data_IF_365066113315
#
_entry.id   IF_365066113315
#
_cell.length_a   1.000
_cell.length_b   1.000
_cell.length_c   1.000
_cell.angle_alpha   90.00
_cell.angle_beta   90.00
_cell.angle_gamma   90.00
#
_symmetry.space_group_name_H-M   'P 1'
#
loop_
_entity.id
_entity.type
_entity.pdbx_description
1 polymer ?
#
# COMPACT_ATOMS: atom_id res chain seq x y z
N UNK A 1 13.69 0.64 -30.09
CA UNK A 1 13.59 0.60 -28.32
C UNK A 1 13.37 -0.90 -28.51
N UNK A 2 14.13 -1.33 -27.56
CA UNK A 2 14.20 -2.65 -26.90
C UNK A 2 12.84 -2.65 -25.81
N UNK A 3 12.43 -3.71 -26.07
CA UNK A 3 11.36 -4.06 -24.55
C UNK A 3 11.67 -3.76 -23.11
N UNK A 4 11.63 -2.89 -22.67
CA UNK A 4 12.27 -2.62 -21.41
C UNK A 4 11.91 -3.36 -20.57
N UNK A 5 12.61 -4.62 -20.11
CA UNK A 5 12.73 -5.52 -19.13
C UNK A 5 11.61 -4.79 -17.96
N UNK A 6 10.73 -5.51 -17.85
CA UNK A 6 10.07 -5.44 -16.34
C UNK A 6 10.63 -5.90 -15.66
N UNK A 7 10.18 -4.22 -14.28
CA UNK A 7 11.53 -4.52 -13.07
C UNK A 7 11.58 -6.25 -12.62
N UNK A 8 12.50 -6.75 -12.27
CA UNK A 8 12.51 -8.27 -11.40
C UNK A 8 12.02 -7.69 -10.03
N UNK A 9 10.91 -8.25 -9.91
CA UNK A 9 9.87 -8.23 -8.88
C UNK A 9 10.14 -8.76 -7.67
N UNK A 10 9.62 -8.42 -6.45
CA UNK A 10 9.85 -8.69 -5.31
C UNK A 10 8.76 -9.46 -4.90
N UNK A 11 8.82 -10.48 -4.04
CA UNK A 11 7.45 -11.34 -3.88
C UNK A 11 7.04 -11.61 -2.14
N UNK A 12 6.41 -11.82 -1.87
CA UNK A 12 6.02 -12.16 -0.30
C UNK A 12 5.42 -13.83 -0.43
N UNK A 13 6.75 -14.23 0.03
CA UNK A 13 6.59 -15.64 -0.10
C UNK A 13 5.03 -16.20 1.42
N UNK A 14 4.29 -16.22 0.58
CA UNK A 14 3.00 -16.90 1.67
C UNK A 14 2.37 -18.23 1.13
N UNK A 15 2.94 -19.24 0.32
CA UNK A 15 2.43 -20.21 -0.51
C UNK A 15 1.67 -19.97 -1.24
N UNK A 16 0.60 -20.31 -1.69
CA UNK A 16 -0.29 -20.85 -2.70
C UNK A 16 -0.92 -19.32 -2.60
N UNK A 17 -0.68 -17.90 -1.39
CA UNK A 17 -1.04 -16.65 -1.05
C UNK A 17 -0.10 -15.90 -1.45
N UNK A 18 1.20 -16.39 -2.35
CA UNK A 18 2.07 -15.51 -2.88
C UNK A 18 1.61 -14.70 -3.29
N UNK A 19 2.45 -13.17 -3.33
CA UNK A 19 1.87 -12.07 -4.86
C UNK A 19 3.18 -10.69 -4.94
N UNK A 20 3.23 -10.42 -6.48
CA UNK A 20 4.52 -9.78 -5.96
C UNK A 20 4.10 -8.29 -5.88
N UNK A 21 5.27 -7.84 -5.77
CA UNK A 21 5.46 -6.36 -5.57
C UNK A 21 6.32 -5.26 -6.53
N UNK A 22 6.15 -4.72 -7.63
CA UNK A 22 6.15 -4.03 -8.38
C UNK A 22 6.88 -2.32 -7.99
N UNK A 23 7.81 -2.71 -8.08
CA UNK A 23 8.93 -0.64 -7.49
C UNK A 23 9.34 -0.26 -8.51
N UNK A 24 9.27 1.07 -8.68
CA UNK A 24 9.74 1.65 -10.36
C UNK A 24 9.14 3.19 -10.17
N UNK A 25 9.56 3.64 -11.03
CA UNK A 25 9.13 5.04 -11.76
C UNK A 25 7.99 4.66 -13.09
N UNK A 26 6.82 5.47 -13.16
CA UNK A 26 6.23 5.36 -14.00
C UNK A 26 5.11 4.52 -14.54
N UNK A 27 5.09 3.52 -12.91
CA UNK A 27 4.63 2.71 -12.93
C UNK A 27 2.69 2.31 -12.82
N UNK A 28 1.94 3.83 -12.51
CA UNK A 28 1.14 3.96 -12.63
C UNK A 28 0.34 4.23 -14.28
N UNK A 29 1.15 4.46 -15.39
CA UNK A 29 1.03 4.72 -16.34
C UNK A 29 0.97 2.99 -17.46
N UNK A 30 1.14 2.47 -16.71
CA UNK A 30 1.87 1.18 -16.83
C UNK A 30 0.80 -0.27 -16.55
N UNK A 31 0.17 0.40 -15.35
CA UNK A 31 -0.92 -0.44 -14.49
C UNK A 31 -1.82 -1.28 -15.14
N UNK A 32 -2.17 -1.31 -16.20
CA UNK A 32 -2.98 -1.60 -17.07
C UNK A 32 -2.51 -2.94 -17.62
N UNK A 33 -1.13 -3.17 -18.00
CA UNK A 33 -0.30 -4.23 -18.57
C UNK A 33 0.18 -4.94 -17.11
N UNK A 34 0.59 -4.33 -16.74
CA UNK A 34 1.39 -5.30 -14.97
C UNK A 34 0.08 -5.72 -14.15
N UNK A 35 -0.95 -4.90 -14.01
CA UNK A 35 -2.58 -5.97 -13.10
C UNK A 35 -3.14 -6.70 -14.01
N UNK A 36 -3.15 -6.27 -15.31
CA UNK A 36 -4.42 -7.11 -16.50
C UNK A 36 -4.23 -8.57 -15.77
N UNK A 37 -3.11 -9.06 -16.15
CA UNK A 37 -3.24 -10.55 -16.17
C UNK A 37 -2.87 -10.87 -14.67
N UNK A 38 -3.17 -10.15 -13.80
CA UNK A 38 -3.62 -11.06 -12.50
C UNK A 38 -4.98 -10.39 -11.89
N UNK A 39 -5.76 -9.90 -12.53
CA UNK A 39 -6.86 -9.68 -12.17
C UNK A 39 -8.12 -11.22 -13.04
N UNK A 40 -9.07 -11.76 -12.15
CA UNK A 40 -9.77 -12.34 -12.29
C UNK A 40 -10.93 -12.20 -13.64
N UNK A 41 -11.38 -10.65 -13.40
CA UNK A 41 -12.29 -10.29 -14.25
C UNK A 41 -11.19 -8.62 -14.52
N UNK A 42 -11.67 -8.08 -16.24
CA UNK A 42 -11.45 -6.91 -16.90
C UNK A 42 -12.57 -5.80 -16.02
N UNK A 43 -12.30 -6.04 -14.53
CA UNK A 43 -12.82 -4.91 -14.17
C UNK A 43 -12.87 -4.70 -12.56
N UNK A 44 -12.77 -2.98 -12.46
CA UNK A 44 -11.99 -2.83 -11.29
C UNK A 44 -13.05 -1.89 -10.29
N UNK A 45 -12.85 -1.80 -8.95
CA UNK A 45 -13.00 -0.50 -8.47
C UNK A 45 -12.28 0.30 -7.71
N UNK A 46 -11.88 0.78 -8.40
CA UNK A 46 -10.73 2.09 -7.67
C UNK A 46 -11.45 3.05 -6.44
N UNK A 47 -10.72 2.55 -5.31
CA UNK A 47 -11.06 3.49 -3.95
C UNK A 47 -9.80 4.52 -4.18
N UNK A 48 -9.95 5.97 -3.51
CA UNK A 48 -8.90 7.09 -3.63
C UNK A 48 -9.49 7.73 -2.48
N UNK A 49 -8.93 8.70 -1.85
CA UNK A 49 -9.26 9.98 -1.28
C UNK A 49 -8.84 10.84 -1.96
N UNK A 50 -9.96 12.25 -1.87
CA UNK A 50 -10.13 13.16 -2.19
C UNK A 50 -8.72 14.13 -2.37
N UNK A 51 -7.96 14.14 -1.93
CA UNK A 51 -6.62 14.49 -2.07
C UNK A 51 -5.54 13.66 -3.13
N UNK A 52 -5.18 12.31 -3.12
CA UNK A 52 -5.24 11.62 -4.41
C UNK A 52 -5.68 12.04 -5.56
N UNK A 53 -6.81 11.63 -5.35
CA UNK A 53 -8.11 11.94 -7.16
C UNK A 53 -7.45 13.19 -7.18
N UNK A 54 -7.37 14.39 -6.37
CA UNK A 54 -7.43 16.10 -7.02
C UNK A 54 -6.16 15.94 -7.51
N UNK A 55 -4.49 15.10 -7.37
CA UNK A 55 -3.44 14.94 -8.55
C UNK A 55 -3.75 14.04 -9.72
N UNK A 56 -2.70 14.55 -10.44
CA UNK A 56 -3.14 13.52 -12.39
C UNK A 56 -2.95 12.08 -11.47
N UNK A 57 -2.84 11.09 -10.97
CA UNK A 57 -2.43 9.86 -10.21
C UNK A 57 -3.73 9.24 -10.59
N UNK A 58 -4.82 9.89 -10.12
CA UNK A 58 -6.27 8.55 -9.84
C UNK A 58 -6.66 9.00 -11.57
N UNK A 59 -6.15 9.67 -12.31
CA UNK A 59 -6.55 9.65 -13.60
C UNK A 59 -5.47 8.73 -14.63
N UNK A 60 -3.88 8.44 -14.51
CA UNK A 60 -3.02 8.13 -14.81
C UNK A 60 -3.11 6.54 -14.79
N UNK A 61 -3.73 6.10 -13.07
CA UNK A 61 -3.77 4.69 -12.94
C UNK A 61 -4.97 4.65 -13.91
N UNK A 62 -6.67 5.02 -13.37
CA UNK A 62 -7.85 5.08 -14.46
C UNK A 62 -7.64 4.66 -16.04
N UNK A 63 -6.32 5.77 -16.49
CA UNK A 63 -6.26 5.51 -18.09
C UNK A 63 -5.31 4.56 -18.79
N UNK A 64 -4.32 3.88 -17.77
CA UNK A 64 -3.93 2.53 -17.58
C UNK A 64 -4.64 1.78 -18.46
N UNK A 65 -5.28 1.43 -16.74
CA UNK A 65 -6.19 0.28 -16.28
C UNK A 65 -7.26 0.00 -17.25
N UNK A 66 -7.93 1.42 -18.25
CA UNK A 66 -9.11 1.49 -19.34
C UNK A 66 -8.59 0.95 -20.81
N UNK A 67 -7.03 1.20 -21.00
CA UNK A 67 -6.33 1.15 -22.27
C UNK A 67 -6.21 -0.15 -22.24
N UNK A 68 -6.02 -0.74 -21.05
CA UNK A 68 -5.64 -2.72 -21.48
C UNK A 68 -7.14 -3.23 -20.99
N UNK A 69 -8.24 -2.32 -21.34
CA UNK A 69 -9.91 -3.33 -21.48
C UNK A 69 -10.26 -3.49 -19.95
N UNK A 70 -9.78 -3.51 -18.92
CA UNK A 70 -10.59 -3.06 -17.80
C UNK A 70 -11.35 -2.25 -17.55
N UNK A 71 -12.96 -2.16 -17.53
CA UNK A 71 -13.33 -1.58 -16.49
C UNK A 71 -13.40 -0.67 -15.39
N UNK A 72 -13.39 0.41 -14.81
CA UNK A 72 -13.30 1.11 -14.11
C UNK A 72 -14.29 1.99 -13.45
N UNK A 73 -14.51 1.25 -12.26
CA UNK A 73 -15.65 2.28 -11.39
C UNK A 73 -14.75 3.07 -10.55
N UNK A 74 -14.43 4.50 -10.24
CA UNK A 74 -14.08 5.35 -9.25
C UNK A 74 -14.89 5.77 -8.00
N UNK A 75 -14.59 5.39 -6.57
CA UNK A 75 -15.29 5.72 -5.60
C UNK A 75 -13.99 6.44 -4.57
N UNK A 76 -14.59 7.99 -3.94
CA UNK A 76 -13.73 8.75 -3.67
C UNK A 76 -14.36 9.10 -2.11
N UNK A 77 -13.44 8.59 -1.67
CA UNK A 77 -13.62 9.13 0.03
C UNK A 77 -13.13 10.17 0.66
N UNK A 78 -13.48 10.91 1.77
CA UNK A 78 -13.03 11.75 2.79
C UNK A 78 -11.38 11.30 3.10
N UNK A 79 -10.15 12.56 3.00
CA UNK A 79 -9.10 12.34 3.36
C UNK A 79 -8.65 12.09 4.64
N UNK A 80 -7.79 11.74 5.45
CA UNK A 80 -7.51 11.35 6.68
C UNK A 80 -7.54 10.45 7.69
N UNK A 81 -7.63 9.87 8.86
CA UNK A 81 -7.23 8.82 9.53
C UNK A 81 -8.98 8.40 9.91
N UNK A 82 -9.57 9.88 9.99
CA UNK A 82 -11.38 9.38 10.75
C UNK A 82 -11.88 8.85 9.53
N UNK A 83 -11.07 8.55 8.31
CA UNK A 83 -12.61 7.35 7.43
C UNK A 83 -12.12 6.27 7.60
N UNK A 84 -10.76 6.14 8.60
CA UNK A 84 -11.00 4.17 9.15
C UNK A 84 -12.23 4.37 10.28
N UNK A 85 -13.43 4.42 9.76
CA UNK A 85 -14.34 3.81 10.92
C UNK A 85 -15.27 3.11 10.26
N UNK A 86 -16.64 2.46 10.64
CA UNK A 86 -17.40 2.01 10.57
C UNK A 86 -18.02 2.57 9.49
N UNK A 87 -18.18 3.73 9.80
CA UNK A 87 -19.55 4.96 9.18
C UNK A 87 -18.46 4.81 7.38
N UNK A 88 -17.67 5.11 7.68
CA UNK A 88 -17.20 4.96 6.37
C UNK A 88 -16.92 3.85 5.35
N UNK A 89 -16.68 2.85 6.55
CA UNK A 89 -16.61 1.22 5.82
C UNK A 89 -17.78 0.91 5.30
N UNK A 90 -19.29 1.05 6.35
CA UNK A 90 -20.88 0.70 5.69
C UNK A 90 -20.74 1.38 4.50
N UNK A 91 -20.63 2.93 4.30
CA UNK A 91 -21.03 3.43 2.96
C UNK A 91 -20.10 3.06 2.11
N UNK A 92 -18.88 2.59 1.93
CA UNK A 92 -18.08 2.35 0.72
C UNK A 92 -18.26 0.79 0.50
N UNK A 93 -19.28 0.18 1.37
CA UNK A 93 -19.14 -1.50 0.78
C UNK A 93 -20.56 -1.24 0.27
N UNK A 94 -21.69 -0.28 0.95
CA UNK A 94 -23.08 -0.23 -0.12
C UNK A 94 -22.66 0.70 -1.34
N UNK A 95 -22.09 1.08 -1.69
CA UNK A 95 -21.20 2.13 -2.72
C UNK A 95 -20.82 1.38 -4.11
N UNK A 96 -19.88 0.08 -3.41
CA UNK A 96 -19.20 -0.91 -4.18
C UNK A 96 -20.24 -1.70 -4.48
N UNK A 97 -21.38 -2.46 -3.86
CA UNK A 97 -22.60 -3.33 -4.35
C UNK A 97 -23.20 -2.77 -4.91
N UNK A 98 -23.89 -1.14 -4.96
CA UNK A 98 -24.58 -0.56 -5.86
C UNK A 98 -23.86 -0.20 -7.28
N UNK A 99 -22.42 -0.88 -7.01
CA UNK A 99 -22.02 -0.25 -8.48
C UNK A 99 -22.21 -1.98 -9.46
N UNK A 100 -22.50 -3.32 -8.62
CA UNK A 100 -23.23 -4.62 -9.09
C UNK A 100 -21.77 -5.34 -9.62
N UNK A 101 -20.99 -4.94 -8.62
CA UNK A 101 -19.87 -6.36 -8.36
C UNK A 101 -19.95 -7.60 -8.18
N UNK A 102 -19.28 -8.47 -8.89
CA UNK A 102 -19.12 -9.75 -8.47
C UNK A 102 -17.94 -10.05 -7.72
N UNK A 103 -17.82 -11.40 -7.29
CA UNK A 103 -16.64 -11.73 -6.55
C UNK A 103 -15.29 -12.28 -7.34
N UNK A 104 -15.49 -11.92 -8.53
CA UNK A 104 -14.42 -11.70 -9.48
C UNK A 104 -13.78 -9.89 -9.62
N UNK A 105 -14.78 -8.84 -9.45
CA UNK A 105 -14.60 -8.00 -9.11
C UNK A 105 -13.16 -7.37 -8.07
N UNK A 106 -11.97 -6.73 -8.86
CA UNK A 106 -11.11 -6.20 -7.88
C UNK A 106 -11.32 -4.94 -7.56
N UNK A 107 -11.12 -4.71 -6.29
CA UNK A 107 -10.63 -3.08 -5.56
C UNK A 107 -9.47 -3.07 -5.89
N UNK A 108 -9.20 -1.89 -6.24
CA UNK A 108 -7.71 -1.21 -6.11
C UNK A 108 -7.87 -0.02 -5.50
N UNK A 109 -6.44 0.04 -4.47
CA UNK A 109 -6.32 0.98 -3.42
C UNK A 109 -5.95 2.17 -4.02
N UNK A 110 -5.48 2.70 -4.42
CA UNK A 110 -4.93 4.20 -4.14
C UNK A 110 -4.94 5.03 -3.48
N UNK A 111 -3.87 4.91 -2.87
CA UNK A 111 -3.63 6.11 -1.87
C UNK A 111 -2.68 5.76 -0.31
N UNK A 112 -2.74 6.28 0.71
CA UNK A 112 -1.59 6.47 1.63
C UNK A 112 -2.46 5.08 2.69
N UNK A 113 -1.90 4.52 3.53
CA UNK A 113 -2.15 3.37 4.87
C UNK A 113 -3.79 3.30 4.90
N UNK A 114 -4.17 5.07 5.19
CA UNK A 114 -5.76 4.97 5.40
C UNK A 114 -6.49 4.28 4.85
N UNK A 115 -6.00 4.47 3.06
CA UNK A 115 -6.91 4.06 1.81
C UNK A 115 -6.69 2.36 1.71
N UNK A 116 -5.51 1.95 2.08
CA UNK A 116 -5.13 0.82 1.96
C UNK A 116 -5.99 0.04 2.72
N UNK A 117 -5.74 0.47 3.89
CA UNK A 117 -6.49 -0.29 5.12
C UNK A 117 -7.66 -0.75 4.90
N UNK A 118 -8.60 0.51 4.71
CA UNK A 118 -9.99 0.49 4.35
C UNK A 118 -10.61 0.08 3.18
N UNK A 119 -10.05 0.16 2.09
CA UNK A 119 -10.68 -0.60 0.88
C UNK A 119 -10.03 -2.09 0.76
N UNK A 120 -8.86 -2.12 1.44
CA UNK A 120 -8.70 -3.77 1.46
C UNK A 120 -9.41 -4.14 2.80
N UNK A 121 -9.67 -3.74 3.57
CA UNK A 121 -11.07 -4.35 4.22
C UNK A 121 -12.09 -4.53 4.62
N UNK A 122 -12.71 -3.43 3.81
CA UNK A 122 -13.86 -3.73 2.41
C UNK A 122 -14.10 -4.43 1.34
N UNK A 123 -12.60 -4.90 0.78
CA UNK A 123 -12.56 -5.69 -0.15
C UNK A 123 -12.78 -7.43 0.77
N UNK A 124 -12.07 -7.89 2.06
CA UNK A 124 -11.86 -9.09 2.55
C UNK A 124 -13.61 -9.24 3.12
N UNK A 125 -14.44 -8.07 3.03
CA UNK A 125 -15.70 -8.81 3.70
C UNK A 125 -17.02 -8.09 2.90
N UNK A 126 -16.68 -7.98 1.43
CA UNK A 126 -17.67 -7.22 0.74
C UNK A 126 -17.75 -9.19 -0.22
N UNK A 127 -18.94 -9.29 -0.84
CA UNK A 127 -19.21 -10.55 -0.72
C UNK A 127 -18.14 -11.95 -0.47
N UNK A 128 -17.89 -11.82 1.00
CA UNK A 128 -16.76 -12.74 1.92
C UNK A 128 -15.63 -12.69 1.47
N UNK A 129 -15.10 -11.74 -0.01
CA UNK A 129 -13.71 -11.41 -0.01
C UNK A 129 -13.41 -11.21 -0.98
N UNK A 130 -13.43 -10.42 -1.68
CA UNK A 130 -13.34 -9.95 -3.02
C UNK A 130 -11.53 -9.68 -3.09
N UNK A 131 -11.09 -10.10 -4.60
CA UNK A 131 -9.80 -9.61 -4.80
C UNK A 131 -9.28 -8.05 -4.42
N UNK A 132 -8.22 -8.06 -4.15
CA UNK A 132 -7.80 -6.53 -4.55
C UNK A 132 -6.16 -5.94 -4.33
N UNK A 133 -6.07 -4.85 -4.93
CA UNK A 133 -4.34 -4.11 -5.60
C UNK A 133 -4.04 -3.06 -4.41
N UNK A 134 -3.12 -3.23 -3.95
CA UNK A 134 -2.81 -1.99 -3.11
C UNK A 134 -1.56 -1.19 -4.28
N UNK A 135 -1.94 0.45 -4.73
CA UNK A 135 -1.62 1.30 -4.83
C UNK A 135 -0.75 2.26 -4.05
N UNK A 136 0.08 2.03 -3.43
CA UNK A 136 0.64 2.85 -2.35
C UNK A 136 1.00 4.03 -2.67
N UNK A 137 1.27 5.34 -2.31
CA UNK A 137 1.19 6.81 -2.72
C UNK A 137 1.69 7.58 -1.67
N UNK A 138 1.98 7.08 -0.17
CA UNK A 138 3.02 7.68 0.41
C UNK A 138 3.80 6.88 0.95
N UNK A 139 5.10 7.30 1.20
CA UNK A 139 6.22 6.69 1.69
C UNK A 139 6.03 5.62 2.61
N UNK A 140 5.33 6.31 3.89
CA UNK A 140 5.36 5.03 4.78
C UNK A 140 3.90 4.12 4.19
N UNK A 141 3.49 4.10 3.14
CA UNK A 141 2.38 3.19 2.74
C UNK A 141 3.43 2.03 2.12
N UNK A 142 4.24 2.39 1.55
CA UNK A 142 4.75 2.42 0.10
C UNK A 142 5.87 1.01 0.90
N UNK A 143 6.51 1.12 2.17
CA UNK A 143 7.24 0.75 2.86
C UNK A 143 6.84 -0.23 4.17
N UNK A 144 5.84 -0.12 4.06
CA UNK A 144 5.01 -0.70 5.61
C UNK A 144 3.90 -1.25 5.25
N UNK A 145 2.58 -0.01 5.79
CA UNK A 145 1.29 -0.35 5.66
C UNK A 145 0.35 -1.59 4.23
N UNK A 146 1.45 -1.08 3.02
CA UNK A 146 1.22 -1.90 2.07
C UNK A 146 1.40 -3.77 1.98
N UNK A 147 2.42 -3.91 2.78
CA UNK A 147 2.66 -5.32 2.81
C UNK A 147 2.60 -5.88 3.60
N UNK A 148 1.75 -7.55 3.60
CA UNK A 148 1.72 -7.79 5.05
C UNK A 148 0.19 -8.17 5.83
N UNK A 149 -0.75 -8.26 4.95
CA UNK A 149 -2.23 -8.23 4.55
C UNK A 149 -3.21 -7.85 5.49
N UNK A 150 -2.34 -6.86 6.36
CA UNK A 150 -3.12 -6.01 7.50
C UNK A 150 -3.93 -5.08 6.88
N UNK A 151 -5.49 -5.21 6.90
CA UNK A 151 -6.39 -4.29 7.07
C UNK A 151 -7.40 -3.98 7.82
N UNK A 152 -8.26 -2.93 8.18
CA UNK A 152 -9.23 -2.76 9.46
C UNK A 152 -9.66 -0.91 9.55
N UNK A 153 -10.22 -0.87 10.69
CA UNK A 153 -10.52 0.68 10.92
C UNK A 153 -10.27 0.80 12.39
N UNK A 154 -10.64 2.29 13.00
CA UNK A 154 -10.49 2.46 13.99
C UNK A 154 -11.59 2.40 14.79
N UNK A 155 -11.59 2.27 15.95
CA UNK A 155 -13.04 2.76 16.86
C UNK A 155 -12.49 3.77 17.98
N UNK A 156 -13.50 3.94 19.06
CA UNK A 156 -13.87 4.77 20.41
C UNK A 156 -12.53 3.77 20.69
N UNK A 157 -12.55 2.93 20.95
CA UNK A 157 -11.16 2.16 22.19
C UNK A 157 -10.09 2.16 21.37
N UNK A 158 -9.78 2.36 20.02
CA UNK A 158 -8.33 2.24 19.68
C UNK A 158 -8.25 2.24 17.81
N UNK A 159 -7.07 2.56 17.43
CA UNK A 159 -6.81 2.27 16.39
C UNK A 159 -6.72 1.26 16.09
N UNK A 160 -7.28 0.62 14.47
CA UNK A 160 -6.96 -0.66 13.87
C UNK A 160 -7.53 -1.84 14.67
N UNK A 161 -8.34 -1.66 15.62
CA UNK A 161 -8.70 -2.78 16.47
C UNK A 161 -10.01 -3.84 15.56
N UNK A 162 -10.11 -3.67 14.63
CA UNK A 162 -11.78 -4.21 13.93
C UNK A 162 -10.36 -4.33 12.27
N UNK A 163 -10.62 -5.41 11.67
CA UNK A 163 -9.91 -5.76 10.59
C UNK A 163 -10.09 -7.46 10.14
N UNK A 164 -9.04 -7.52 9.09
CA UNK A 164 -8.84 -8.93 8.59
C UNK A 164 -7.71 -8.68 8.22
N UNK A 165 -6.74 -10.13 8.26
CA UNK A 165 -5.94 -10.69 7.50
C UNK A 165 -6.17 -10.82 6.03
N UNK A 166 -6.30 -10.07 4.77
CA UNK A 166 -6.66 -9.99 3.83
C UNK A 166 -5.07 -9.92 2.56
N UNK A 167 -4.42 -10.61 1.87
CA UNK A 167 -3.76 -10.38 1.14
C UNK A 167 -4.05 -9.83 0.01
N UNK A 168 -3.21 -8.93 -0.71
CA UNK A 168 -3.29 -8.33 -2.10
C UNK A 168 -2.86 -9.68 -3.39
N UNK A 169 -3.47 -8.93 -4.53
CA UNK A 169 -2.94 -9.75 -5.69
C UNK A 169 -2.04 -9.40 -6.15
N UNK A 170 -1.33 -8.04 -5.26
CA UNK A 170 -0.17 -7.00 -6.53
C UNK A 170 -0.29 -6.22 -5.45
N UNK A 171 1.29 -5.33 -5.39
CA UNK A 171 1.19 -4.33 -4.69
C UNK A 171 2.57 -3.08 -5.78
N UNK A 172 1.68 -2.09 -6.66
CA UNK A 172 2.32 -1.66 -7.06
C UNK A 172 2.70 -0.34 -6.57
N UNK A 173 3.76 -0.30 -6.52
CA UNK A 173 4.52 1.03 -6.02
C UNK A 173 5.34 1.91 -6.70
N UNK A 174 4.69 3.14 -7.73
CA UNK A 174 5.17 4.12 -8.14
C UNK A 174 5.99 4.86 -7.36
N UNK A 175 7.28 5.15 -7.45
CA UNK A 175 7.98 6.05 -6.68
C UNK A 175 7.34 7.45 -6.96
N UNK A 176 7.03 7.52 -8.29
CA UNK A 176 6.90 9.40 -8.71
C UNK A 176 5.98 9.58 -8.18
N UNK A 177 4.81 8.89 -7.01
CA UNK A 177 4.04 9.17 -6.82
C UNK A 177 4.01 10.27 -5.71
N UNK A 178 5.51 10.20 -4.87
CA UNK A 178 6.35 10.79 -3.91
C UNK A 178 6.63 12.53 -4.35
N UNK A 179 6.66 12.45 -5.15
CA UNK A 179 7.03 13.82 -5.87
C UNK A 179 6.25 15.39 -5.48
N UNK A 180 4.93 14.63 -5.32
CA UNK A 180 3.38 15.07 -4.72
C UNK A 180 3.08 15.06 -3.15
N UNK A 181 3.90 14.49 -2.36
CA UNK A 181 3.63 14.11 -1.05
C UNK A 181 4.21 15.18 -0.38
N UNK A 182 3.65 15.70 0.77
CA UNK A 182 4.27 16.90 1.56
C UNK A 182 5.61 16.38 2.51
N UNK A 183 6.77 17.20 2.36
CA UNK A 183 7.56 17.05 3.03
C UNK A 183 7.80 16.26 4.20
N UNK A 184 6.59 16.62 5.58
CA UNK A 184 5.91 16.38 6.46
C UNK A 184 6.34 14.81 6.75
N UNK A 185 5.03 14.42 5.30
CA UNK A 185 4.81 13.16 5.22
C UNK A 185 5.87 11.82 4.79
N UNK A 186 6.40 12.59 3.72
CA UNK A 186 7.58 11.78 3.41
C UNK A 186 8.84 11.89 4.30
N UNK A 187 9.34 12.23 5.46
CA UNK A 187 9.80 12.54 6.81
C UNK A 187 9.20 11.23 7.19
N UNK A 188 7.99 11.32 7.73
CA UNK A 188 7.74 10.44 8.63
C UNK A 188 7.48 9.23 7.94
N UNK A 189 7.01 8.89 6.64
CA UNK A 189 7.54 7.14 6.29
C UNK A 189 8.98 6.88 6.13
N UNK A 190 10.11 7.84 6.30
CA UNK A 190 11.44 7.90 6.21
C UNK A 190 11.84 7.26 7.56
N UNK A 191 10.97 7.61 8.74
CA UNK A 191 11.27 7.05 9.56
C UNK A 191 10.75 5.70 10.04
N UNK A 192 10.05 4.91 9.31
CA UNK A 192 10.01 3.57 9.10
C UNK A 192 11.24 2.70 8.43
N UNK A 193 11.57 3.93 7.33
CA UNK A 193 12.95 2.88 6.57
C UNK A 193 14.28 3.09 7.35
N UNK A 194 14.17 3.98 8.07
CA UNK A 194 15.36 3.79 9.52
C UNK A 194 14.85 3.10 10.17
N UNK A 195 13.81 2.60 10.62
CA UNK A 195 13.50 1.50 11.61
C UNK A 195 14.00 -0.38 11.00
N UNK A 196 13.39 0.01 9.42
CA UNK A 196 14.24 -1.75 8.95
C UNK A 196 16.00 -1.66 9.04
N UNK A 197 16.25 -0.67 9.08
CA UNK A 197 17.74 -0.87 8.89
C UNK A 197 18.30 -1.13 10.43
N UNK A 198 17.78 -0.02 11.48
CA UNK A 198 17.88 -0.42 12.47
C UNK A 198 17.62 -2.08 13.25
N UNK A 199 16.84 -2.69 12.50
CA UNK A 199 16.25 -3.71 13.48
C UNK A 199 16.47 -5.19 12.55
N UNK A 200 17.23 -4.85 11.05
CA UNK A 200 17.68 -6.41 10.41
C UNK A 200 18.80 -5.97 9.69
N UNK A 201 19.66 -4.88 9.55
CA UNK A 201 20.56 -4.44 8.41
C UNK A 201 21.78 -3.42 8.59
N UNK A 202 22.58 -3.76 9.53
CA UNK A 202 23.12 -2.43 9.75
C UNK A 202 24.14 -1.76 8.52
N UNK A 203 24.11 -2.79 7.57
CA UNK A 203 24.91 -1.92 6.48
C UNK A 203 24.22 -1.12 5.36
N UNK A 204 22.79 -1.28 5.61
CA UNK A 204 20.97 -0.94 4.87
C UNK A 204 21.47 0.23 5.69
N UNK A 205 21.38 0.59 6.94
CA UNK A 205 21.26 1.73 8.45
C UNK A 205 22.40 2.28 7.43
N UNK A 206 23.43 2.51 7.31
CA UNK A 206 24.79 2.70 7.52
C UNK A 206 24.47 3.63 5.95
N UNK A 207 24.15 3.00 4.80
CA UNK A 207 23.68 3.50 3.66
C UNK A 207 22.44 4.47 4.01
N UNK A 208 21.63 4.06 4.49
CA UNK A 208 20.61 5.24 4.82
C UNK A 208 20.93 6.62 4.98
N UNK A 209 22.29 6.83 5.99
CA UNK A 209 22.90 7.64 6.40
C UNK A 209 23.53 8.84 5.69
N UNK A 210 24.21 7.91 4.87
CA UNK A 210 24.89 8.58 3.32
C UNK A 210 24.03 8.61 2.11
N UNK A 211 22.95 8.50 2.64
CA UNK A 211 21.80 9.02 1.19
C UNK A 211 20.76 9.39 1.27
N UNK A 212 20.06 9.74 2.36
CA UNK A 212 18.87 10.30 3.36
C UNK A 212 18.63 11.78 2.29
N UNK A 213 19.99 12.86 2.10
CA UNK A 213 19.28 14.04 2.11
C UNK A 213 19.03 14.17 0.14
N UNK A 214 19.63 12.99 -0.48
CA UNK A 214 19.26 12.82 -1.50
C UNK A 214 17.95 12.16 -2.34
N UNK A 215 17.71 11.23 -1.63
CA UNK A 215 16.84 10.07 -1.59
C UNK A 215 15.18 11.19 -1.38
N UNK A 216 15.13 12.43 -0.01
CA UNK A 216 14.26 13.09 0.08
C UNK A 216 13.79 14.07 -0.72
N UNK A 217 15.10 14.70 -1.52
CA UNK A 217 15.58 15.72 -2.15
C UNK A 217 14.82 15.25 -3.61
N UNK A 218 14.46 14.08 -4.10
CA UNK A 218 13.67 13.37 -5.06
C UNK A 218 14.89 12.58 -5.94
N UNK A 219 15.50 11.84 -5.41
CA UNK A 219 16.44 10.73 -6.29
C UNK A 219 15.68 9.60 -6.59
N UNK A 220 15.43 9.30 -7.70
CA UNK A 220 14.71 8.42 -7.99
C UNK A 220 14.96 6.96 -7.75
N UNK A 221 16.39 6.60 -8.03
CA UNK A 221 17.49 5.67 -7.78
C UNK A 221 17.62 5.36 -6.52
N UNK A 222 17.72 6.59 -5.36
CA UNK A 222 17.83 6.29 -4.23
C UNK A 222 16.25 5.87 -3.44
N UNK A 223 15.52 6.29 -3.91
CA UNK A 223 14.07 6.28 -3.97
C UNK A 223 13.83 4.31 -3.93
N UNK A 224 13.70 4.24 -5.21
CA UNK A 224 13.52 2.47 -5.40
C UNK A 224 14.42 1.81 -4.97
N UNK A 225 15.99 1.91 -4.63
CA UNK A 225 16.34 1.22 -3.67
C UNK A 225 16.00 1.44 -2.11
N UNK A 226 16.09 2.16 -1.60
CA UNK A 226 15.17 2.44 0.37
C UNK A 226 13.94 1.25 0.38
N UNK A 227 12.96 1.88 -0.60
CA UNK A 227 12.08 1.19 -0.88
C UNK A 227 11.96 -0.28 -1.05
N UNK A 228 12.90 -1.02 -2.04
CA UNK A 228 12.98 -2.03 -2.01
C UNK A 228 13.65 -3.04 -1.20
N UNK A 229 14.71 -2.31 -0.38
CA UNK A 229 15.31 -3.12 0.68
C UNK A 229 14.18 -2.85 1.72
N UNK A 230 14.00 -1.83 2.16
CA UNK A 230 13.14 -1.78 3.64
C UNK A 230 11.47 -3.10 2.79
N UNK A 231 11.06 -3.25 1.78
CA UNK A 231 10.19 -4.33 1.69
C UNK A 231 10.42 -5.27 1.92
N UNK A 232 11.79 -5.50 0.90
CA UNK A 232 12.44 -7.09 1.37
C UNK A 232 12.51 -7.39 2.76
N UNK A 233 12.99 -6.59 3.61
CA UNK A 233 13.29 -6.69 5.06
C UNK A 233 11.67 -6.95 5.94
N UNK A 234 10.74 -6.22 5.73
CA UNK A 234 9.01 -6.42 5.91
C UNK A 234 8.48 -7.67 5.29
N UNK A 235 8.59 -7.81 4.41
CA UNK A 235 8.51 -9.83 3.38
C UNK A 235 8.60 -10.74 4.04
N UNK A 236 10.27 -10.60 4.51
CA UNK A 236 10.89 -11.19 5.37
C UNK A 236 10.37 -11.63 6.27
N UNK A 237 10.11 -10.37 7.33
CA UNK A 237 9.62 -10.66 8.33
C UNK A 237 7.81 -11.24 8.43
N UNK A 238 7.10 -11.17 7.72
CA UNK A 238 5.89 -11.27 7.29
C UNK A 238 5.49 -12.81 7.01
N UNK A 239 6.74 -13.00 6.22
CA UNK A 239 6.83 -14.67 5.42
C UNK A 239 6.69 -15.71 6.80
N UNK A 240 7.65 -15.16 7.79
CA UNK A 240 8.18 -16.04 8.91
C UNK A 240 6.43 -16.01 9.90
N UNK A 241 5.91 -14.75 9.94
CA UNK A 241 5.22 -15.10 11.10
C UNK A 241 4.31 -13.91 10.74
N UNK A 242 2.91 -14.28 9.52
CA UNK A 242 2.24 -13.66 9.18
C UNK A 242 0.97 -12.97 9.88
N UNK A 243 0.58 -13.86 10.17
CA UNK A 243 -0.62 -13.58 11.90
C UNK A 243 -0.02 -13.21 13.18
N UNK A 244 1.26 -13.02 13.65
CA UNK A 244 1.95 -12.34 14.78
C UNK A 244 1.66 -13.48 15.42
N UNK A 245 2.19 -15.05 15.54
CA UNK A 245 1.65 -15.93 16.09
C UNK A 245 2.84 -16.54 17.04
N UNK A 246 4.21 -15.98 16.29
CA UNK A 246 5.54 -16.30 16.90
C UNK A 246 5.78 -15.52 17.70
N UNK A 247 5.61 -14.26 17.39
CA UNK A 247 6.55 -12.71 18.33
C UNK A 247 7.63 -12.47 16.97
N UNK A 248 7.81 -12.55 16.10
CA UNK A 248 8.91 -12.40 15.26
C UNK A 248 8.42 -11.11 14.66
N UNK A 249 7.00 -10.97 14.30
CA UNK A 249 6.72 -9.72 13.82
C UNK A 249 6.76 -8.28 14.62
N UNK A 250 7.01 -9.18 15.79
CA UNK A 250 6.98 -7.89 17.08
C UNK A 250 8.18 -6.97 16.94
N UNK A 251 9.02 -7.41 16.31
CA UNK A 251 10.43 -6.22 16.00
C UNK A 251 10.13 -4.97 15.38
N UNK A 252 9.21 -5.40 14.53
CA UNK A 252 8.58 -4.03 13.45
C UNK A 252 7.56 -2.92 14.72
N UNK A 253 7.56 -2.85 15.72
CA UNK A 253 7.08 -2.19 16.68
C UNK A 253 8.31 -1.71 17.42
N UNK A 254 9.51 -1.73 17.05
CA UNK A 254 10.62 -0.87 17.54
C UNK A 254 10.32 0.88 17.50
N UNK A 255 10.72 0.90 18.86
CA UNK A 255 10.02 2.56 18.69
C UNK A 255 8.69 2.93 19.45
N UNK A 256 7.60 2.06 18.81
CA UNK A 256 6.21 1.81 18.48
C UNK A 256 5.65 2.20 19.66
N UNK A 257 6.08 1.54 20.93
CA UNK A 257 5.58 1.80 22.19
C UNK A 257 6.00 3.20 23.10
N UNK A 258 7.27 3.92 22.71
CA UNK A 258 6.99 5.41 22.96
C UNK A 258 6.69 6.16 21.78
N UNK A 259 6.29 5.77 20.31
CA UNK A 259 5.58 6.72 19.57
C UNK A 259 3.94 7.11 19.86
N UNK A 260 3.50 5.86 19.97
CA UNK A 260 2.03 5.39 20.41
C UNK A 260 1.86 6.52 21.66
N UNK A 261 2.86 6.34 22.83
CA UNK A 261 2.84 7.31 23.82
C UNK A 261 2.90 8.45 23.81
N UNK A 262 3.42 8.76 22.88
CA UNK A 262 3.67 10.54 22.65
C UNK A 262 2.14 11.06 21.91
N UNK A 263 2.23 10.11 20.73
CA UNK A 263 1.04 10.15 19.75
C UNK A 263 -0.43 10.68 20.53
N UNK A 264 -0.69 9.91 21.72
CA UNK A 264 -1.98 10.12 22.59
C UNK A 264 -1.86 11.36 23.51
N UNK A 265 -0.97 11.73 23.59
CA UNK A 265 -0.66 13.18 24.60
C UNK A 265 -0.20 14.40 23.50
N UNK A 266 0.02 14.51 22.11
CA UNK A 266 0.47 15.36 21.70
C UNK A 266 -0.86 15.76 20.98
#
# INVERSE_FOLDING_TARGET
MSPERLPEGLEVALGDRAYPIHIGGGLLDRAGEILGPLLPAPRAVLVTDSHVAATAHADRLEGSLRTAGIAVQRIVVPPGEGSKSFERLSWLVERILVGGVDRKTALVALGGGVIGDLAGFAAAITLRGLPFVQVPTSLLAQVDSSVGGKTGINTPQGKNLVGAFHQPLAVLIDVDTLNDLPERELRAGYAEIIKHGAIADAAYFAWLERHAAAMLAGDQALRVEAIRRSVEIKAAVVARDERETSGERALLNFGHTFGHAYEAVA
#
